data_IF_895332579109
#
_entry.id   IF_895332579109
#
_cell.length_a   1.000
_cell.length_b   1.000
_cell.length_c   1.000
_cell.angle_alpha   90.00
_cell.angle_beta   90.00
_cell.angle_gamma   90.00
#
_symmetry.space_group_name_H-M   'P 1'
#
loop_
_entity.id
_entity.type
_entity.pdbx_description
1 polymer ?
#
# COMPACT_ATOMS: atom_id res chain seq x y z
N UNK A 1 47.88 -30.98 -28.99
CA UNK A 1 47.36 -31.35 -27.18
C UNK A 1 47.45 -30.32 -26.58
N UNK A 2 46.52 -29.03 -26.39
CA UNK A 2 46.22 -28.85 -24.89
C UNK A 2 44.91 -28.46 -24.91
N UNK A 3 44.23 -28.89 -23.78
CA UNK A 3 42.86 -28.41 -23.81
C UNK A 3 42.14 -27.45 -22.62
N UNK A 4 41.17 -26.35 -22.99
CA UNK A 4 41.20 -25.63 -21.80
C UNK A 4 39.74 -24.89 -21.68
N UNK A 5 38.80 -25.58 -21.44
CA UNK A 5 37.62 -24.73 -21.28
C UNK A 5 37.41 -24.11 -19.44
N UNK A 6 36.97 -23.26 -19.85
CA UNK A 6 36.97 -22.28 -18.79
C UNK A 6 35.18 -21.68 -18.54
N UNK A 7 34.41 -22.58 -18.25
CA UNK A 7 33.00 -21.27 -18.60
C UNK A 7 33.10 -21.05 -16.71
N UNK A 8 32.82 -19.63 -16.76
CA UNK A 8 33.00 -18.33 -15.89
C UNK A 8 31.55 -19.07 -15.46
N UNK A 9 31.35 -19.52 -14.60
CA UNK A 9 29.88 -19.81 -13.84
C UNK A 9 29.38 -17.94 -13.56
N UNK A 10 28.50 -17.97 -13.91
CA UNK A 10 27.64 -16.55 -14.12
C UNK A 10 26.94 -16.98 -12.10
N UNK A 11 27.18 -15.57 -11.34
CA UNK A 11 27.48 -15.30 -9.88
C UNK A 11 25.73 -15.38 -10.04
N UNK A 12 25.05 -16.41 -9.33
CA UNK A 12 23.82 -16.53 -9.16
C UNK A 12 22.76 -15.74 -8.93
N UNK A 13 22.47 -15.05 -9.20
CA UNK A 13 21.49 -14.36 -8.89
C UNK A 13 20.88 -14.29 -7.65
N UNK A 14 20.76 -14.09 -6.63
CA UNK A 14 20.17 -14.20 -5.29
C UNK A 14 18.62 -13.43 -5.72
N UNK A 15 18.01 -14.64 -5.94
CA UNK A 15 16.63 -14.36 -5.91
C UNK A 15 16.19 -14.49 -3.97
N UNK A 16 16.18 -13.77 -3.70
CA UNK A 16 15.60 -13.47 -2.23
C UNK A 16 13.86 -13.60 -2.72
N UNK A 17 13.71 -14.78 -2.45
CA UNK A 17 12.03 -15.71 -2.59
C UNK A 17 11.49 -15.27 -0.87
N UNK A 18 12.17 -13.90 -0.70
CA UNK A 18 11.03 -13.97 1.04
C UNK A 18 9.61 -14.41 0.82
N UNK A 19 9.10 -14.95 1.80
CA UNK A 19 7.94 -15.83 1.38
C UNK A 19 6.38 -14.32 1.59
N UNK A 20 5.33 -14.92 0.59
CA UNK A 20 4.18 -13.78 1.13
C UNK A 20 4.53 -13.76 3.00
N UNK A 21 3.81 -12.58 3.64
CA UNK A 21 3.63 -11.97 5.02
C UNK A 21 2.62 -13.22 5.16
N UNK A 22 2.27 -14.33 6.33
CA UNK A 22 0.92 -14.87 6.57
C UNK A 22 0.78 -14.44 8.45
N UNK A 23 1.59 -13.49 8.68
CA UNK A 23 1.91 -13.25 10.39
C UNK A 23 1.35 -11.19 10.16
N UNK A 24 0.83 -10.71 11.14
CA UNK A 24 0.82 -9.39 11.41
C UNK A 24 2.30 -8.68 11.10
N UNK A 25 2.81 -7.36 10.83
CA UNK A 25 3.48 -6.71 10.88
C UNK A 25 3.92 -6.55 12.61
N UNK A 26 5.45 -6.26 12.94
CA UNK A 26 5.82 -6.29 14.57
C UNK A 26 5.06 -5.14 14.63
N UNK A 27 4.68 -4.52 16.30
CA UNK A 27 4.84 -3.41 17.02
C UNK A 27 4.07 -2.56 16.13
N UNK A 28 2.98 -3.11 15.54
CA UNK A 28 1.79 -2.53 15.26
C UNK A 28 1.55 -0.91 16.06
N UNK A 29 1.69 0.01 15.60
CA UNK A 29 0.60 1.42 15.70
C UNK A 29 0.39 1.93 15.05
N UNK A 30 -0.58 3.20 15.93
CA UNK A 30 -1.25 3.60 14.53
C UNK A 30 -0.96 5.38 14.79
N UNK A 31 -1.17 5.83 13.64
CA UNK A 31 -1.29 7.70 13.66
C UNK A 31 -1.97 8.30 13.00
N UNK A 32 -2.61 9.30 13.02
CA UNK A 32 -3.59 10.14 12.48
C UNK A 32 -3.56 10.48 11.47
N UNK A 33 -3.99 10.51 9.78
CA UNK A 33 -4.04 11.39 8.66
C UNK A 33 -5.76 12.01 8.83
N UNK A 34 -5.42 13.38 8.50
CA UNK A 34 -6.89 14.10 7.86
C UNK A 34 -7.87 13.39 8.78
N UNK A 35 -7.99 12.80 9.83
CA UNK A 35 -9.21 12.17 10.81
C UNK A 35 -8.98 10.59 10.71
N UNK A 36 -8.38 10.13 9.71
CA UNK A 36 -8.32 8.68 9.53
C UNK A 36 -7.16 8.00 10.36
N UNK A 37 -6.98 7.23 11.08
CA UNK A 37 -5.94 6.15 11.46
C UNK A 37 -5.58 5.36 10.46
N UNK A 38 -4.22 5.24 10.63
CA UNK A 38 -2.99 4.57 9.37
C UNK A 38 -2.11 4.01 10.05
N UNK A 39 -1.70 2.48 10.28
CA UNK A 39 -0.61 1.94 10.77
C UNK A 39 0.57 2.05 10.43
N UNK A 40 1.53 1.94 11.52
CA UNK A 40 2.94 1.87 11.66
C UNK A 40 3.23 0.64 12.18
N UNK A 41 4.60 0.17 11.64
CA UNK A 41 5.25 -1.07 12.53
C UNK A 41 6.37 -0.70 12.03
N UNK A 42 7.52 -1.58 12.72
CA UNK A 42 8.68 -2.43 12.20
C UNK A 42 8.88 -1.94 10.80
N UNK A 43 8.20 -2.69 10.08
CA UNK A 43 8.38 -3.09 8.92
C UNK A 43 8.38 -1.97 7.99
N UNK A 44 7.62 -0.64 8.66
CA UNK A 44 7.59 0.52 8.22
C UNK A 44 6.15 1.53 8.45
N UNK A 45 6.46 2.80 7.97
CA UNK A 45 7.32 3.71 7.34
C UNK A 45 8.39 3.74 8.27
N UNK A 46 9.43 4.07 7.90
CA UNK A 46 10.60 4.77 9.24
C UNK A 46 9.96 6.29 9.31
N UNK A 47 9.68 6.73 9.00
CA UNK A 47 8.49 8.24 9.56
C UNK A 47 7.07 7.62 9.45
N UNK A 48 6.53 7.75 10.90
CA UNK A 48 4.89 7.39 10.79
C UNK A 48 4.25 8.82 10.45
N UNK A 49 4.67 9.89 11.24
CA UNK A 49 4.15 11.55 10.87
C UNK A 49 3.95 11.97 9.87
N UNK A 50 4.61 11.64 9.04
CA UNK A 50 4.78 12.68 7.92
C UNK A 50 3.56 12.59 6.64
N UNK A 51 3.08 13.75 5.83
CA UNK A 51 2.10 13.41 5.35
C UNK A 51 2.39 12.63 3.82
N UNK A 52 3.26 12.17 3.19
CA UNK A 52 3.66 11.18 2.30
C UNK A 52 4.60 10.64 3.32
N UNK A 53 4.72 9.25 4.19
CA UNK A 53 5.38 8.41 4.61
C UNK A 53 6.42 7.69 4.01
N UNK A 54 7.56 7.41 3.92
CA UNK A 54 8.64 6.69 3.11
C UNK A 54 9.05 5.37 3.91
N UNK A 55 9.91 4.68 3.44
CA UNK A 55 11.06 3.50 4.19
C UNK A 55 10.32 2.05 4.56
N UNK A 56 9.17 1.99 3.84
CA UNK A 56 9.15 0.50 3.96
C UNK A 56 10.10 -0.52 3.68
N UNK A 57 10.19 -1.65 4.51
CA UNK A 57 11.07 -2.76 4.57
C UNK A 57 10.73 -3.39 3.06
N UNK A 58 11.88 -3.85 2.38
CA UNK A 58 11.48 -5.29 1.20
C UNK A 58 10.82 -6.24 1.25
N UNK A 59 9.56 -6.08 1.91
CA UNK A 59 9.22 -7.68 2.48
C UNK A 59 7.59 -7.34 1.99
N UNK A 60 6.52 -8.04 2.37
CA UNK A 60 5.00 -8.10 1.72
C UNK A 60 4.42 -7.49 2.74
N UNK A 61 5.00 -7.32 4.06
CA UNK A 61 4.60 -7.16 5.61
C UNK A 61 4.46 -5.65 5.24
N UNK A 62 5.87 -4.74 4.50
CA UNK A 62 6.49 -3.86 4.10
C UNK A 62 5.28 -3.32 3.21
N UNK A 63 4.99 -3.96 1.99
CA UNK A 63 4.37 -3.48 0.88
C UNK A 63 2.79 -3.63 1.41
N UNK A 64 2.49 -4.55 2.61
CA UNK A 64 1.52 -4.12 2.70
C UNK A 64 0.65 -2.67 3.29
N UNK A 65 1.29 -2.12 4.43
CA UNK A 65 1.96 -1.22 4.97
C UNK A 65 1.91 -0.06 4.22
N UNK A 66 2.72 -0.15 3.29
CA UNK A 66 2.60 0.60 1.94
C UNK A 66 1.53 1.23 1.34
N UNK A 67 1.03 0.13 0.97
CA UNK A 67 -0.26 -0.31 0.01
C UNK A 67 -1.45 0.37 1.00
N UNK A 68 -1.93 0.17 1.80
CA UNK A 68 -2.76 0.69 2.99
C UNK A 68 -2.30 2.65 2.79
N UNK A 69 -1.40 2.84 3.34
CA UNK A 69 -0.86 4.27 3.91
C UNK A 69 -1.48 5.09 2.38
N UNK A 70 -0.77 4.43 1.06
CA UNK A 70 -0.81 5.30 -0.05
C UNK A 70 -2.28 5.30 -0.59
N UNK A 71 -3.17 3.84 -0.08
CA UNK A 71 -4.36 4.06 -0.77
C UNK A 71 -5.48 4.99 0.82
N UNK A 72 -5.33 5.37 1.55
CA UNK A 72 -5.49 5.90 2.82
C UNK A 72 -5.67 7.37 2.44
N UNK A 73 -4.14 7.76 1.99
CA UNK A 73 -3.51 9.01 1.70
C UNK A 73 -4.20 9.55 0.65
N UNK A 74 -4.46 8.66 -0.50
CA UNK A 74 -4.67 9.20 -1.90
C UNK A 74 -6.74 9.50 -1.59
N UNK A 75 -7.17 9.13 -0.57
CA UNK A 75 -8.38 9.31 -0.65
C UNK A 75 -8.86 10.48 0.04
N UNK A 76 -7.82 10.71 1.15
CA UNK A 76 -8.70 11.53 1.86
C UNK A 76 -7.48 13.10 2.35
N UNK A 77 -6.11 12.89 1.17
CA UNK A 77 -5.42 13.72 1.44
C UNK A 77 -6.33 15.25 0.82
N UNK A 78 -5.75 16.46 1.79
CA UNK A 78 -6.14 17.83 1.31
C UNK A 78 -6.15 18.37 -0.34
N UNK A 79 -6.89 19.55 -0.33
CA UNK A 79 -6.20 19.98 -1.61
C UNK A 79 -4.45 20.83 -1.57
N UNK A 80 -3.36 20.91 -0.64
CA UNK A 80 -2.41 21.21 -0.13
C UNK A 80 -1.27 20.12 -0.29
N UNK A 81 -1.88 19.09 0.24
CA UNK A 81 -1.23 17.91 0.42
C UNK A 81 -1.12 16.93 -0.56
N UNK A 82 -2.21 16.49 -1.22
CA UNK A 82 -2.10 15.67 -1.96
C UNK A 82 -1.28 15.97 -3.11
N UNK A 83 -0.65 16.59 -3.55
CA UNK A 83 0.67 16.86 -4.72
C UNK A 83 1.89 15.92 -4.60
N UNK A 84 2.11 16.09 -2.96
CA UNK A 84 3.46 15.40 -2.19
C UNK A 84 2.89 14.22 -1.86
N UNK A 85 1.81 13.78 -2.00
CA UNK A 85 1.30 12.45 -1.61
C UNK A 85 1.67 11.34 -2.87
N UNK A 86 0.72 12.19 -3.88
CA UNK A 86 1.00 10.66 -5.65
C UNK A 86 2.77 11.25 -5.69
N UNK A 87 3.63 12.65 -5.54
CA UNK A 87 4.51 12.56 -6.05
C UNK A 87 5.80 11.49 -5.44
N UNK A 88 5.47 11.08 -3.98
CA UNK A 88 6.46 10.29 -3.28
C UNK A 88 5.46 9.11 -3.50
N UNK A 89 4.72 8.32 -3.29
CA UNK A 89 3.76 7.20 -2.54
C UNK A 89 3.19 6.38 -4.37
N UNK A 90 3.08 7.08 -5.44
CA UNK A 90 2.36 6.33 -6.38
C UNK A 90 3.30 6.33 -7.66
N UNK A 91 3.47 5.21 -8.05
CA UNK A 91 4.60 4.97 -9.23
C UNK A 91 4.16 5.84 -10.59
N UNK A 92 5.42 6.18 -11.09
CA UNK A 92 4.93 7.22 -12.34
C UNK A 92 4.62 6.34 -13.20
N UNK A 93 3.20 7.10 -13.98
CA UNK A 93 2.46 6.16 -14.83
C UNK A 93 1.08 7.23 -15.17
N UNK A 94 0.77 7.07 -16.78
CA UNK A 94 -0.20 7.30 -17.37
C UNK A 94 -1.38 7.57 -16.84
N UNK A 95 -1.53 6.18 -15.98
CA UNK A 95 -2.79 6.73 -15.00
C UNK A 95 -2.58 7.47 -13.84
N UNK A 96 -1.65 7.69 -13.13
CA UNK A 96 -1.13 8.73 -12.18
C UNK A 96 -1.04 10.12 -12.69
N UNK A 97 -1.17 10.32 -13.98
CA UNK A 97 -1.04 11.98 -14.68
C UNK A 97 -2.69 11.91 -14.66
N UNK A 98 -3.55 11.26 -15.35
CA UNK A 98 -4.92 11.18 -15.54
C UNK A 98 -5.87 11.72 -14.21
N UNK A 99 -5.36 10.40 -12.99
CA UNK A 99 -5.96 10.75 -11.35
C UNK A 99 -5.81 12.37 -11.08
N UNK A 100 -4.42 12.85 -11.67
CA UNK A 100 -3.93 13.79 -11.29
C UNK A 100 -4.82 14.97 -11.65
N UNK A 101 -4.88 15.07 -12.71
CA UNK A 101 -6.01 16.04 -13.92
C UNK A 101 -7.42 15.96 -13.00
N UNK A 102 -7.62 14.86 -12.69
CA UNK A 102 -8.70 14.33 -12.37
C UNK A 102 -9.50 15.00 -11.24
N UNK A 103 -8.34 14.49 -9.94
CA UNK A 103 -8.15 15.07 -8.66
C UNK A 103 -8.68 16.33 -8.33
N UNK A 104 -8.06 17.78 -9.47
CA UNK A 104 -7.98 18.91 -9.05
C UNK A 104 -9.04 19.00 -9.28
N UNK A 105 -10.04 18.77 -9.85
CA UNK A 105 -11.95 18.95 -9.87
C UNK A 105 -12.17 18.66 -8.43
N UNK A 106 -11.73 17.86 -7.74
CA UNK A 106 -12.07 18.17 -6.33
C UNK A 106 -11.94 18.60 -5.27
N UNK A 107 -12.31 19.18 -4.31
CA UNK A 107 -12.07 19.41 -3.08
C UNK A 107 -12.52 19.24 -1.87
N UNK A 108 -10.69 18.81 -1.29
CA UNK A 108 -11.12 18.23 0.16
C UNK A 108 -10.33 19.06 1.04
N UNK A 109 -11.28 19.73 1.80
CA UNK A 109 -10.56 21.18 2.84
C UNK A 109 -10.76 20.72 4.19
N UNK A 110 -11.34 19.94 4.73
CA UNK A 110 -11.83 19.38 6.07
C UNK A 110 -11.53 17.55 6.04
N UNK A 111 -10.82 17.67 7.59
CA UNK A 111 -10.61 16.26 8.10
C UNK A 111 -11.80 15.60 7.59
N UNK A 112 -11.68 13.78 7.84
CA UNK A 112 -12.84 13.12 8.64
C UNK A 112 -13.19 13.52 10.07
N UNK A 113 -14.55 13.66 10.02
CA UNK A 113 -14.76 13.51 11.09
C UNK A 113 -14.71 12.20 11.97
N UNK A 114 -14.46 12.31 13.13
CA UNK A 114 -14.61 11.27 14.08
C UNK A 114 -15.55 10.58 13.84
N UNK A 115 -16.46 10.21 13.88
CA UNK A 115 -17.38 9.28 13.84
C UNK A 115 -17.95 8.66 12.47
N UNK A 116 -17.32 9.49 11.68
CA UNK A 116 -17.21 9.23 10.17
C UNK A 116 -15.92 8.86 9.69
N UNK A 117 -14.91 8.13 9.97
CA UNK A 117 -13.80 7.67 9.94
C UNK A 117 -13.79 6.29 9.67
N UNK A 118 -13.56 5.56 8.80
CA UNK A 118 -13.25 4.57 8.78
C UNK A 118 -12.64 3.88 9.64
N UNK A 119 -12.31 2.38 9.75
CA UNK A 119 -11.33 1.68 10.39
C UNK A 119 -10.77 0.53 9.46
N UNK A 120 -9.75 0.72 9.12
CA UNK A 120 -8.93 -0.54 8.29
C UNK A 120 -8.34 -1.86 9.88
N UNK A 121 -9.18 -3.06 9.52
CA UNK A 121 -9.01 -4.37 10.12
C UNK A 121 -7.95 -5.11 10.08
N UNK A 122 -7.64 -4.54 8.75
CA UNK A 122 -6.42 -5.82 8.24
C UNK A 122 -6.52 -5.89 6.84
N UNK A 123 -5.89 -6.74 6.05
CA UNK A 123 -5.36 -7.04 4.66
C UNK A 123 -5.31 -8.31 4.32
N UNK A 124 -5.72 -8.33 2.96
CA UNK A 124 -5.33 -10.09 2.22
C UNK A 124 -3.89 -9.97 1.38
N UNK A 125 -3.22 -10.71 1.27
CA UNK A 125 -2.12 -10.72 0.15
C UNK A 125 -2.34 -11.26 -0.99
N UNK A 126 -3.27 -11.12 -2.39
CA UNK A 126 -3.81 -11.92 -3.49
C UNK A 126 -2.54 -12.00 -4.10
N UNK A 127 -1.37 -11.48 -4.56
CA UNK A 127 -0.31 -12.05 -4.84
C UNK A 127 1.09 -11.15 -4.35
N UNK A 128 1.85 -11.95 -4.28
CA UNK A 128 3.16 -11.09 -3.98
C UNK A 128 4.33 -11.49 -4.30
N UNK A 129 4.94 -10.82 -4.90
CA UNK A 129 7.04 -11.21 -5.36
C UNK A 129 7.58 -9.82 -4.74
N UNK A 130 9.05 -10.29 -4.56
CA UNK A 130 9.99 -8.52 -4.09
C UNK A 130 9.94 -7.47 -5.15
N UNK A 131 9.13 -7.55 -6.55
CA UNK A 131 8.99 -6.62 -6.85
C UNK A 131 7.52 -5.87 -6.99
N UNK A 132 7.05 -6.96 -6.98
CA UNK A 132 5.04 -6.50 -6.94
C UNK A 132 4.32 -7.33 -5.52
N UNK A 133 3.63 -6.48 -5.07
CA UNK A 133 1.92 -6.85 -4.45
C UNK A 133 1.38 -6.65 -5.10
N UNK A 134 -0.10 -7.25 -4.42
CA UNK A 134 -1.29 -6.88 -4.90
C UNK A 134 -2.31 -7.25 -3.17
N UNK A 135 -2.78 -6.45 -2.83
CA UNK A 135 -3.07 -6.25 -1.54
C UNK A 135 -4.56 -5.89 -1.23
N UNK A 136 -5.38 -6.77 -0.57
CA UNK A 136 -7.20 -6.71 -0.52
C UNK A 136 -6.81 -5.95 0.85
N UNK A 137 -7.07 -4.61 1.13
CA UNK A 137 -7.62 -3.57 2.40
C UNK A 137 -9.06 -3.79 2.56
N UNK A 138 -9.29 -4.43 3.99
CA UNK A 138 -10.26 -4.81 4.77
C UNK A 138 -10.77 -3.38 5.52
N UNK A 139 -11.98 -3.30 5.32
CA UNK A 139 -12.34 -1.67 6.03
C UNK A 139 -13.69 -1.88 6.39
N UNK A 140 -13.23 -1.84 8.00
CA UNK A 140 -15.32 -1.04 8.55
C UNK A 140 -15.54 0.68 8.02
N UNK A 141 -16.66 0.01 7.95
CA UNK A 141 -17.07 1.90 7.43
C UNK A 141 -17.90 2.31 8.52
N UNK A 142 -17.86 3.36 8.41
CA UNK A 142 -18.95 4.04 10.02
C UNK A 142 -20.09 3.27 10.21
N UNK A 143 -20.97 2.63 8.84
CA UNK A 143 -22.13 2.01 8.94
C UNK A 143 -22.66 0.39 9.33
N UNK A 144 -20.94 -0.02 10.03
CA UNK A 144 -20.34 -1.32 10.18
C UNK A 144 -20.51 -1.92 9.01
N UNK A 145 -20.53 -1.72 7.84
CA UNK A 145 -20.54 -2.52 6.48
C UNK A 145 -18.81 -2.58 6.18
N UNK A 146 -18.12 -3.70 5.82
CA UNK A 146 -16.97 -3.67 5.33
C UNK A 146 -17.15 -4.20 4.04
N UNK A 147 -15.81 -3.51 3.51
CA UNK A 147 -15.43 -2.75 2.30
C UNK A 147 -14.04 -3.72 2.16
N UNK A 148 -13.71 -4.01 0.94
CA UNK A 148 -12.12 -4.55 0.35
C UNK A 148 -12.16 -3.73 -0.49
N UNK A 149 -10.65 -3.25 -0.48
CA UNK A 149 -10.00 -2.48 -1.52
C UNK A 149 -8.79 -3.08 -1.68
N UNK A 150 -8.74 -2.81 -3.07
CA UNK A 150 -7.27 -3.93 -3.70
C UNK A 150 -6.66 -2.82 -4.43
N UNK A 151 -5.47 -2.59 -3.61
CA UNK A 151 -4.17 -1.88 -4.33
C UNK A 151 -3.10 -2.54 -4.56
N UNK A 152 -2.16 -2.33 -5.76
CA UNK A 152 -0.93 -2.95 -5.92
C UNK A 152 -0.09 -1.98 -6.37
N UNK A 153 1.20 -2.34 -5.19
CA UNK A 153 2.72 -2.05 -5.09
C UNK A 153 3.43 -2.75 -5.42
N UNK A 154 4.86 -1.51 -6.11
CA UNK A 154 5.52 -2.13 -7.04
C UNK A 154 6.98 -1.40 -6.52
N UNK A 155 8.12 -2.39 -6.27
CA UNK A 155 9.21 -1.55 -5.12
C UNK A 155 9.91 -0.68 -6.33
N UNK A 156 10.35 0.32 -5.71
CA UNK A 156 10.76 0.92 -6.75
C UNK A 156 12.32 0.87 -6.79
N UNK A 157 13.19 1.44 -7.76
CA UNK A 157 14.38 1.83 -7.86
C UNK A 157 15.14 2.88 -6.60
N UNK A 158 14.42 3.49 -6.10
CA UNK A 158 14.68 4.81 -4.94
C UNK A 158 14.51 3.78 -3.40
N UNK A 159 13.57 2.36 -4.13
CA UNK A 159 14.21 1.47 -2.67
C UNK A 159 12.96 1.46 -1.55
N UNK A 160 11.93 2.08 -2.17
CA UNK A 160 10.51 2.07 -1.37
C UNK A 160 9.42 1.51 -2.10
N UNK A 161 8.33 1.03 -1.84
CA UNK A 161 7.10 0.37 -2.29
C UNK A 161 5.97 1.54 -2.82
N UNK A 162 5.76 1.85 -4.05
CA UNK A 162 4.49 2.98 -4.55
C UNK A 162 3.83 1.80 -5.06
N UNK A 163 2.55 2.64 -5.38
CA UNK A 163 0.94 2.35 -5.55
C UNK A 163 0.72 2.30 -6.81
N UNK A 164 0.88 1.17 -7.35
CA UNK A 164 0.51 1.26 -8.98
C UNK A 164 -0.78 1.28 -9.17
N UNK A 165 -1.28 2.84 -9.86
CA UNK A 165 -2.76 2.91 -10.07
C UNK A 165 -2.56 2.09 -11.66
N UNK A 166 -4.03 1.41 -11.43
CA UNK A 166 -4.55 0.22 -12.96
C UNK A 166 -4.15 1.05 -14.00
N UNK A 167 -4.22 0.53 -15.47
CA UNK A 167 -4.26 1.25 -16.43
C UNK A 167 -5.85 1.59 -16.28
N UNK A 168 -5.86 2.79 -17.49
CA UNK A 168 -7.27 3.96 -17.57
C UNK A 168 -8.63 2.91 -17.98
N UNK A 169 -8.25 2.00 -18.63
CA UNK A 169 -9.04 1.13 -19.61
C UNK A 169 -9.48 -0.18 -18.62
N UNK A 170 -8.86 -0.31 -17.25
CA UNK A 170 -9.11 -1.50 -16.72
C UNK A 170 -10.31 -1.06 -15.80
N UNK A 171 -11.43 -1.85 -16.33
CA UNK A 171 -12.64 -1.71 -15.84
C UNK A 171 -12.89 -2.57 -14.39
N UNK A 172 -11.93 -3.47 -13.69
CA UNK A 172 -12.04 -4.07 -12.67
C UNK A 172 -12.26 -3.45 -11.54
N UNK A 173 -13.38 -3.25 -10.89
CA UNK A 173 -13.56 -2.64 -9.84
C UNK A 173 -12.45 -3.03 -8.47
N UNK A 174 -12.31 -1.41 -8.25
CA UNK A 174 -10.83 -1.77 -6.78
C UNK A 174 -11.88 -1.91 -6.02
N UNK A 175 -12.54 -1.36 -5.08
CA UNK A 175 -13.39 -1.24 -3.90
C UNK A 175 -14.70 -2.07 -4.13
N UNK A 176 -14.90 -3.19 -3.67
CA UNK A 176 -16.01 -4.26 -3.25
C UNK A 176 -16.65 -4.67 -2.20
N UNK A 177 -18.13 -4.29 -2.11
CA UNK A 177 -18.57 -4.82 -0.36
C UNK A 177 -18.57 -6.18 -0.19
N UNK A 178 -18.38 -6.48 0.72
CA UNK A 178 -17.80 -7.76 1.70
C UNK A 178 -19.28 -7.70 2.60
N UNK A 179 -19.56 -8.96 2.75
CA UNK A 179 -20.41 -9.83 4.10
C UNK A 179 -19.98 -10.43 5.22
N UNK A 180 -18.34 -10.66 4.96
CA UNK A 180 -17.54 -10.98 6.16
C UNK A 180 -16.30 -11.01 6.19
N UNK A 181 -15.39 -11.07 6.75
CA UNK A 181 -13.86 -10.52 6.38
C UNK A 181 -13.46 -12.18 6.33
N UNK A 182 -12.51 -12.20 5.05
CA UNK A 182 -12.11 -12.77 4.44
C UNK A 182 -11.10 -13.97 5.57
N UNK A 183 -10.99 -15.31 5.52
CA UNK A 183 -10.73 -16.32 6.32
C UNK A 183 -8.61 -16.55 6.66
N UNK A 184 -8.09 -15.69 5.30
CA UNK A 184 -7.04 -15.56 5.26
C UNK A 184 -6.44 -14.41 5.74
N UNK A 185 -7.47 -13.37 6.41
CA UNK A 185 -7.05 -11.99 6.39
C UNK A 185 -5.99 -11.83 7.45
N UNK A 186 -5.19 -11.04 7.34
CA UNK A 186 -4.06 -10.99 8.65
C UNK A 186 -4.47 -9.65 9.32
N UNK A 187 -5.33 -9.65 10.84
CA UNK A 187 -5.82 -8.75 11.04
C UNK A 187 -4.66 -8.29 11.84
N UNK A 188 -4.71 -6.77 11.99
CA UNK A 188 -4.06 -5.89 11.98
C UNK A 188 -4.44 -5.55 13.88
N UNK A 189 -3.97 -5.22 15.07
CA UNK A 189 -4.34 -5.12 16.24
C UNK A 189 -5.59 -3.28 15.91
N UNK A 190 -6.72 -3.52 16.69
CA UNK A 190 -7.02 -1.85 16.42
C UNK A 190 -6.53 -0.73 16.99
N UNK A 191 -6.83 0.29 16.38
CA UNK A 191 -6.53 1.80 17.14
C UNK A 191 -6.70 1.62 18.46
N UNK A 192 -5.47 2.06 19.60
CA UNK A 192 -5.50 2.42 20.31
C UNK A 192 -5.64 4.02 20.65
#
# INVERSE_FOLDING_TARGET
MLTGCGGDADPAAHSSTTPPPTAPPNDVSWTTFSGVQVPCADQGPKDCYGSAPTGYEHTGAGAALAAISATIRMSIADDVVWPKVVGALVAPSVARDQWSINRVRISIVHPVEKDQAPVVEGYTIDSYTPQKATVGIITRQPDNSLTRTTATVVWSVTGDWLLELPATDNTTPRVQSITTAPADMIDLPEPS
#
